data_IF_970472625518
#
_entry.id   IF_970472625518
#
_cell.length_a   1.000
_cell.length_b   1.000
_cell.length_c   1.000
_cell.angle_alpha   90.00
_cell.angle_beta   90.00
_cell.angle_gamma   90.00
#
_symmetry.space_group_name_H-M   'P 1'
#
loop_
_entity.id
_entity.type
_entity.pdbx_description
1 polymer ?
#
# COMPACT_ATOMS: atom_id res chain seq x y z
N UNK A 1 -0.45 10.79 -16.62
CA UNK A 1 -0.20 10.20 -15.42
C UNK A 1 0.66 8.58 -17.10
N UNK A 2 1.34 8.62 -16.96
CA UNK A 2 2.70 8.07 -17.85
C UNK A 2 3.32 6.70 -17.35
N UNK A 3 3.38 6.90 -15.78
CA UNK A 3 4.18 5.58 -15.01
C UNK A 3 3.04 5.18 -14.60
N UNK A 4 1.70 5.75 -14.37
CA UNK A 4 0.58 4.78 -13.88
C UNK A 4 -0.19 3.81 -14.74
N UNK A 5 -0.31 4.56 -16.11
CA UNK A 5 -0.83 3.65 -17.04
C UNK A 5 0.42 2.81 -18.03
N UNK A 6 1.91 3.01 -17.46
CA UNK A 6 2.91 2.04 -18.07
C UNK A 6 2.55 0.88 -16.99
N UNK A 7 2.26 0.84 -15.97
CA UNK A 7 2.34 0.07 -15.00
C UNK A 7 1.24 -0.83 -15.13
N UNK A 8 -0.07 -0.40 -15.31
CA UNK A 8 -1.37 -0.95 -15.53
C UNK A 8 -1.32 -1.75 -17.03
N UNK A 9 -0.40 -1.00 -18.13
CA UNK A 9 -0.25 -1.92 -19.06
C UNK A 9 0.74 -3.18 -19.32
N UNK A 10 1.31 -2.92 -18.35
CA UNK A 10 2.81 -3.82 -18.34
C UNK A 10 1.64 -4.84 -17.05
N UNK A 11 1.14 -5.15 -16.09
CA UNK A 11 0.41 -5.83 -15.23
C UNK A 11 -0.55 -6.74 -16.37
N UNK A 12 -1.21 -5.89 -16.82
CA UNK A 12 -1.89 -6.93 -17.84
C UNK A 12 -1.49 -7.58 -18.88
N UNK A 13 -0.50 -6.86 -19.19
CA UNK A 13 0.90 -7.88 -19.95
C UNK A 13 0.96 -9.66 -19.35
N UNK A 14 1.47 -8.85 -18.35
CA UNK A 14 2.22 -10.00 -17.52
C UNK A 14 0.93 -11.54 -17.47
N UNK A 15 -0.40 -10.57 -16.93
CA UNK A 15 -1.75 -11.67 -16.99
C UNK A 15 -1.86 -12.21 -17.76
N UNK A 16 -2.04 -11.84 -19.14
CA UNK A 16 -2.36 -12.20 -20.17
C UNK A 16 -1.70 -13.51 -21.26
N UNK A 17 0.17 -12.85 -20.57
CA UNK A 17 1.19 -13.52 -21.67
C UNK A 17 1.29 -15.10 -20.47
N UNK A 18 1.57 -14.84 -19.10
CA UNK A 18 1.83 -15.50 -18.29
C UNK A 18 1.00 -16.51 -17.61
N UNK A 19 0.69 -17.62 -16.76
CA UNK A 19 0.14 -18.63 -16.09
C UNK A 19 0.28 -18.04 -14.88
N UNK A 20 -0.59 -16.51 -14.58
CA UNK A 20 -0.30 -16.11 -12.81
C UNK A 20 -1.78 -16.51 -12.11
N UNK A 21 -1.23 -16.89 -11.22
CA UNK A 21 -2.42 -16.85 -10.14
C UNK A 21 -3.52 -15.40 -9.59
N UNK A 22 -4.30 -14.64 -10.02
CA UNK A 22 -4.60 -14.04 -10.05
C UNK A 22 -5.26 -13.52 -8.92
N UNK A 23 -5.72 -14.58 -8.59
CA UNK A 23 -6.09 -14.31 -6.87
C UNK A 23 -4.63 -14.16 -5.92
N UNK A 24 -3.63 -13.70 -6.42
CA UNK A 24 -2.48 -13.78 -5.77
C UNK A 24 -1.42 -12.50 -6.68
N UNK A 25 -2.10 -11.50 -6.99
CA UNK A 25 -1.02 -10.27 -7.38
C UNK A 25 -0.96 -9.25 -6.89
N UNK A 26 -0.05 -8.97 -6.08
CA UNK A 26 0.23 -7.95 -4.98
C UNK A 26 1.04 -6.96 -5.66
N UNK A 27 1.05 -5.30 -5.15
CA UNK A 27 1.47 -4.04 -5.57
C UNK A 27 2.26 -3.64 -4.37
N UNK A 28 3.50 -3.12 -4.47
CA UNK A 28 3.98 -2.50 -3.35
C UNK A 28 4.74 -1.32 -4.14
N UNK A 29 4.57 -0.55 -3.30
CA UNK A 29 5.48 1.01 -4.06
C UNK A 29 6.10 1.61 -2.85
N UNK A 30 7.83 2.19 -3.24
CA UNK A 30 8.80 2.76 -2.38
C UNK A 30 8.04 4.12 -2.65
N UNK A 31 8.31 5.17 -1.56
CA UNK A 31 8.56 6.80 -1.97
C UNK A 31 7.98 6.97 -3.51
N UNK A 32 8.42 7.46 -4.46
CA UNK A 32 8.03 7.84 -5.96
C UNK A 32 7.47 6.86 -6.45
N UNK A 33 7.79 5.47 -6.32
CA UNK A 33 6.43 4.75 -6.83
C UNK A 33 5.90 4.22 -6.22
N UNK A 34 6.19 4.76 -4.83
CA UNK A 34 4.38 4.74 -3.75
C UNK A 34 3.16 5.62 -3.88
N UNK A 35 3.89 6.78 -4.65
CA UNK A 35 2.78 7.77 -5.34
C UNK A 35 2.58 7.40 -6.64
N UNK A 36 2.91 6.68 -7.72
CA UNK A 36 2.77 5.83 -8.87
C UNK A 36 1.58 4.98 -8.48
N UNK A 37 1.96 3.90 -7.47
CA UNK A 37 1.08 2.69 -7.07
C UNK A 37 -0.53 2.93 -7.14
N UNK A 38 -0.29 4.33 -5.78
CA UNK A 38 -1.86 4.98 -5.69
C UNK A 38 -2.48 5.65 -6.24
N UNK A 39 -1.91 5.91 -7.65
CA UNK A 39 -2.70 6.32 -8.66
C UNK A 39 -3.15 4.68 -9.68
N UNK A 40 -2.09 4.01 -9.77
CA UNK A 40 -2.44 2.96 -10.00
C UNK A 40 -4.07 1.92 -9.23
N UNK A 41 -3.89 2.21 -8.09
CA UNK A 41 -4.98 2.26 -7.10
C UNK A 41 -5.93 2.71 -7.63
N UNK A 42 -5.89 3.87 -7.69
CA UNK A 42 -7.24 4.96 -8.28
C UNK A 42 -7.97 4.44 -9.88
N UNK A 43 -6.82 3.67 -10.29
CA UNK A 43 -7.62 4.15 -11.72
C UNK A 43 -8.39 1.95 -12.06
N UNK A 44 -7.12 1.25 -11.51
CA UNK A 44 -7.37 -0.23 -11.89
C UNK A 44 -6.89 -1.02 -10.70
N UNK A 45 -7.58 -0.94 -9.71
CA UNK A 45 -7.60 -1.33 -8.05
C UNK A 45 -7.51 -3.26 -8.53
N UNK A 46 -8.43 -3.47 -9.47
CA UNK A 46 -9.29 -4.57 -9.80
C UNK A 46 -8.05 -5.64 -10.00
N UNK A 47 -6.65 -4.74 -10.46
CA UNK A 47 -5.95 -5.86 -11.14
C UNK A 47 -5.13 -6.52 -9.90
N UNK A 48 -5.01 -6.38 -8.75
CA UNK A 48 -4.31 -6.21 -7.73
C UNK A 48 -5.10 -6.95 -6.47
N UNK A 49 -4.26 -7.63 -5.82
CA UNK A 49 -4.87 -8.74 -4.42
C UNK A 49 -4.65 -7.79 -3.23
N UNK A 50 -3.86 -7.25 -3.08
CA UNK A 50 -3.66 -5.97 -1.97
C UNK A 50 -2.43 -4.94 -2.51
N UNK A 51 -2.35 -4.04 -1.39
CA UNK A 51 -1.29 -2.89 -2.00
C UNK A 51 -0.71 -2.89 -1.07
N UNK A 52 0.64 -2.55 -0.52
CA UNK A 52 1.45 -2.32 0.49
C UNK A 52 2.25 -1.08 0.05
N UNK A 53 2.23 0.33 0.51
CA UNK A 53 2.54 1.15 0.52
C UNK A 53 3.45 1.70 1.61
N UNK A 54 5.14 1.92 1.12
CA UNK A 54 6.04 2.00 1.99
C UNK A 54 6.71 3.51 1.43
N UNK A 55 6.69 4.06 2.73
CA UNK A 55 7.69 5.35 2.74
C UNK A 55 6.95 6.42 1.79
N UNK A 56 5.94 6.43 1.80
CA UNK A 56 5.36 7.27 1.03
C UNK A 56 4.09 8.44 1.22
N UNK A 57 3.78 8.81 -0.35
CA UNK A 57 2.25 9.78 0.34
C UNK A 57 0.68 8.90 -1.32
N UNK A 58 -0.18 9.12 -0.63
CA UNK A 58 -1.14 8.48 -1.91
C UNK A 58 -1.59 9.89 -2.84
N UNK A 59 -1.30 9.57 -3.96
CA UNK A 59 -2.07 11.09 -5.30
C UNK A 59 -3.05 9.85 -5.78
N UNK A 60 -3.45 9.19 -5.34
CA UNK A 60 -4.58 8.71 -6.49
C UNK A 60 -5.63 9.03 -5.99
N UNK A 61 -6.61 8.44 -6.61
CA UNK A 61 -8.45 8.68 -5.89
C UNK A 61 -8.46 7.28 -5.02
N UNK A 62 -9.36 7.45 -3.89
CA UNK A 62 -9.80 6.62 -2.99
C UNK A 62 -11.13 5.44 -3.23
N UNK A 63 -11.83 6.31 -4.03
CA UNK A 63 -13.18 5.74 -4.48
C UNK A 63 -12.89 4.11 -4.90
N UNK A 64 -12.47 4.12 -5.81
CA UNK A 64 -12.04 2.65 -6.37
C UNK A 64 -11.37 1.81 -6.21
N UNK A 65 -10.49 1.67 -5.17
CA UNK A 65 -9.92 0.92 -4.12
C UNK A 65 -10.88 0.66 -3.50
N UNK A 66 -12.03 1.18 -2.87
CA UNK A 66 -12.80 1.20 -1.59
C UNK A 66 -13.69 0.47 -2.22
N UNK A 67 -13.96 0.52 -3.43
CA UNK A 67 -15.63 -0.27 -4.28
C UNK A 67 -14.61 -1.45 -4.15
N UNK A 68 -13.63 -1.77 -4.80
CA UNK A 68 -13.28 -2.86 -5.33
C UNK A 68 -12.70 -3.73 -3.86
N UNK A 69 -13.13 -2.78 -3.04
CA UNK A 69 -12.25 -3.77 -1.73
C UNK A 69 -11.07 -4.31 -1.68
N UNK A 70 -9.81 -3.24 -1.94
CA UNK A 70 -8.73 -3.93 -2.19
C UNK A 70 -7.81 -3.67 -0.83
N UNK A 71 -7.09 -4.40 -0.22
CA UNK A 71 -6.53 -4.14 1.11
C UNK A 71 -5.33 -3.45 0.78
N UNK A 72 -4.99 -2.35 1.63
CA UNK A 72 -4.16 -1.05 1.97
C UNK A 72 -3.19 -1.58 3.09
N UNK A 73 -2.54 -1.55 2.72
CA UNK A 73 -0.85 -1.61 4.36
C UNK A 73 -0.33 -0.21 3.99
N UNK A 74 -0.36 0.60 4.79
CA UNK A 74 0.60 1.78 5.18
C UNK A 74 1.78 1.54 6.05
N UNK A 75 3.05 1.85 5.89
CA UNK A 75 4.40 1.30 6.48
C UNK A 75 4.84 2.51 6.24
N UNK A 76 5.23 3.55 7.41
CA UNK A 76 6.37 4.56 7.25
C UNK A 76 6.86 4.84 8.47
N UNK A 77 8.24 5.33 8.62
CA UNK A 77 8.74 5.79 9.85
C UNK A 77 8.17 6.85 10.51
N UNK A 78 7.89 7.06 11.88
CA UNK A 78 7.40 8.25 12.36
C UNK A 78 8.05 9.63 12.26
N UNK A 79 9.19 9.29 12.16
CA UNK A 79 10.19 10.40 11.51
C UNK A 79 10.74 10.53 10.19
N UNK A 80 9.57 10.12 9.29
CA UNK A 80 10.11 10.08 8.05
C UNK A 80 10.99 11.70 7.51
N UNK A 81 11.99 11.38 6.63
CA UNK A 81 12.70 12.65 6.65
C UNK A 81 12.15 13.28 5.42
N UNK A 82 11.43 12.77 4.34
CA UNK A 82 10.46 13.21 3.13
C UNK A 82 9.53 13.65 3.13
N UNK A 83 8.66 12.55 3.87
CA UNK A 83 7.20 12.41 3.87
C UNK A 83 6.92 13.01 5.45
N UNK A 84 7.09 12.43 6.45
CA UNK A 84 7.11 12.32 7.36
C UNK A 84 5.47 11.33 7.44
N UNK A 85 4.90 11.18 9.03
CA UNK A 85 4.03 10.21 8.66
C UNK A 85 2.70 10.98 8.38
N UNK A 86 2.22 12.07 8.30
CA UNK A 86 1.00 12.75 8.28
C UNK A 86 0.28 12.33 6.88
N UNK A 87 1.03 12.37 5.71
CA UNK A 87 0.27 12.31 4.08
C UNK A 87 -0.01 10.49 4.51
N UNK A 88 0.54 9.59 4.86
CA UNK A 88 -0.07 8.61 4.99
C UNK A 88 -1.48 8.22 6.20
N UNK A 89 -1.43 8.89 7.29
CA UNK A 89 -2.15 9.35 8.26
C UNK A 89 -3.31 9.14 7.66
N UNK A 90 -3.00 10.70 6.49
CA UNK A 90 -4.78 11.12 6.44
C UNK A 90 -4.96 10.34 4.61
N UNK A 91 -4.44 9.23 4.55
CA UNK A 91 -4.60 8.85 3.19
C UNK A 91 -5.42 7.53 4.13
N UNK A 92 -5.13 6.89 5.09
CA UNK A 92 -5.61 5.93 5.77
C UNK A 92 -7.20 6.19 6.23
N UNK A 93 -7.24 7.65 6.97
CA UNK A 93 -8.40 8.41 7.53
C UNK A 93 -9.23 8.88 6.07
N UNK A 94 -8.88 8.92 5.51
CA UNK A 94 -10.03 9.55 3.81
C UNK A 94 -10.67 8.22 3.41
N UNK A 95 -9.87 6.98 3.55
CA UNK A 95 -10.36 5.72 2.84
C UNK A 95 -10.98 4.83 3.92
N UNK A 96 -11.03 4.67 5.43
CA UNK A 96 -11.45 4.68 6.57
C UNK A 96 -12.57 5.16 6.27
N UNK A 97 -12.60 6.68 6.55
CA UNK A 97 -14.13 6.96 6.59
C UNK A 97 -15.25 6.87 5.17
N UNK A 98 -14.37 6.63 4.14
CA UNK A 98 -15.52 5.85 2.95
C UNK A 98 -15.46 4.63 3.49
N UNK A 99 -15.03 3.70 3.88
CA UNK A 99 -15.65 2.50 4.37
C UNK A 99 -16.89 2.56 5.54
N UNK A 100 -16.60 3.42 6.53
CA UNK A 100 -18.07 3.54 7.26
C UNK A 100 -19.17 4.26 6.46
N UNK A 101 -19.19 5.07 5.57
CA UNK A 101 -20.17 5.76 4.92
C UNK A 101 -20.80 4.39 3.91
N UNK A 102 -20.06 3.35 3.95
CA UNK A 102 -20.84 2.06 3.14
C UNK A 102 -21.33 1.07 4.49
N UNK A 103 -20.93 1.37 5.89
CA UNK A 103 -21.90 0.85 6.84
C UNK A 103 -20.69 -0.14 7.40
N UNK A 104 -19.46 -0.42 6.96
CA UNK A 104 -19.15 -1.41 7.28
C UNK A 104 -18.54 -0.92 8.62
N UNK A 105 -18.39 -2.04 9.48
CA UNK A 105 -17.62 -2.55 10.73
C UNK A 105 -16.26 -1.89 10.96
N UNK A 106 -15.75 -1.65 12.25
CA UNK A 106 -14.29 -1.52 12.54
C UNK A 106 -13.39 -2.66 12.20
N UNK A 107 -14.28 -4.11 12.86
CA UNK A 107 -13.63 -5.27 12.40
C UNK A 107 -13.49 -5.67 10.59
N UNK A 108 -14.22 -5.15 10.10
CA UNK A 108 -14.18 -5.67 8.58
C UNK A 108 -13.06 -4.41 7.76
N UNK A 109 -13.15 -3.34 8.43
CA UNK A 109 -12.56 -2.21 7.83
C UNK A 109 -10.54 -2.63 8.20
N UNK A 110 -10.23 -3.44 9.75
CA UNK A 110 -9.42 -3.39 9.99
C UNK A 110 -8.73 -4.52 9.53
N UNK A 111 -9.31 -5.72 8.68
CA UNK A 111 -9.12 -6.67 7.72
C UNK A 111 -8.50 -5.89 6.41
N UNK A 112 -8.80 -4.97 5.98
CA UNK A 112 -8.90 -4.64 5.17
C UNK A 112 -8.13 -3.29 4.94
N UNK A 113 -7.66 -2.48 6.15
CA UNK A 113 -6.64 -1.45 5.91
C UNK A 113 -5.54 -1.28 7.00
N UNK A 114 -4.67 -1.15 7.28
CA UNK A 114 -3.35 -0.63 8.07
C UNK A 114 -2.76 0.11 8.25
N UNK A 115 -2.62 0.98 8.94
CA UNK A 115 -1.79 1.91 9.27
C UNK A 115 -0.69 1.91 10.32
N UNK A 116 0.58 1.63 10.00
CA UNK A 116 1.77 1.03 10.82
C UNK A 116 2.75 2.15 10.95
N UNK A 117 2.98 2.87 11.43
CA UNK A 117 3.35 4.32 12.04
C UNK A 117 4.37 3.61 12.65
N UNK A 118 6.13 2.69 12.13
CA UNK A 118 7.20 2.47 12.85
C UNK A 118 7.61 3.53 13.77
N UNK A 119 8.05 3.62 14.99
CA UNK A 119 8.95 3.98 15.75
C UNK A 119 10.09 4.13 15.49
N UNK A 120 10.91 5.13 15.71
CA UNK A 120 12.37 5.61 15.48
C UNK A 120 13.44 4.24 16.19
N UNK A 121 13.01 3.59 17.13
CA UNK A 121 13.44 2.53 17.62
C UNK A 121 13.19 1.40 16.86
N UNK A 122 12.37 1.14 16.21
CA UNK A 122 12.62 -0.06 14.70
C UNK A 122 13.43 0.30 13.94
N UNK A 123 14.08 1.50 13.05
CA UNK A 123 15.40 1.73 12.80
C UNK A 123 16.32 1.67 13.49
N UNK A 124 16.78 2.53 14.24
CA UNK A 124 17.97 2.41 15.68
C UNK A 124 18.53 1.25 16.08
N UNK A 125 17.08 -0.03 16.34
CA UNK A 125 17.38 -1.76 16.68
C UNK A 125 18.66 -1.89 15.32
N UNK A 126 18.17 -1.50 14.35
CA UNK A 126 19.15 -1.99 13.02
C UNK A 126 20.42 -0.86 12.30
N UNK A 127 20.74 -0.08 13.54
CA UNK A 127 21.42 0.87 13.44
C UNK A 127 21.29 2.07 12.14
N UNK A 128 20.02 2.23 11.82
CA UNK A 128 19.37 3.53 10.67
C UNK A 128 18.98 4.65 11.19
N UNK A 129 19.39 5.64 10.77
CA UNK A 129 19.11 6.87 11.28
C UNK A 129 18.16 7.67 10.18
N UNK A 130 18.43 7.49 9.07
CA UNK A 130 17.50 7.84 7.61
C UNK A 130 16.49 6.55 7.64
N UNK A 131 15.14 7.28 7.76
CA UNK A 131 14.01 6.15 7.91
C UNK A 131 12.95 6.11 6.72
N UNK A 132 13.40 7.35 5.69
CA UNK A 132 12.66 7.43 4.60
C UNK A 132 13.90 6.30 3.65
N UNK A 133 15.28 6.77 3.56
CA UNK A 133 16.02 5.83 2.82
C UNK A 133 16.29 4.83 2.96
N UNK A 134 16.03 3.77 3.77
CA UNK A 134 15.86 2.54 4.65
C UNK A 134 14.07 2.10 5.09
N UNK A 135 13.30 2.84 4.62
CA UNK A 135 12.18 2.44 5.24
C UNK A 135 11.84 1.32 3.95
N UNK A 136 11.90 1.31 2.75
CA UNK A 136 11.54 0.55 1.53
C UNK A 136 12.22 -1.31 2.01
N UNK A 137 13.48 -1.22 2.25
CA UNK A 137 14.20 -2.03 2.48
C UNK A 137 14.03 -3.11 3.87
N UNK A 138 13.77 -2.33 5.17
CA UNK A 138 13.29 -2.86 5.85
C UNK A 138 12.14 -3.60 5.99
N UNK A 139 11.09 -2.56 5.50
CA UNK A 139 9.32 -2.93 5.31
C UNK A 139 9.52 -4.15 4.45
N UNK A 140 10.11 -4.47 3.08
CA UNK A 140 9.75 -5.82 2.73
C UNK A 140 10.59 -7.07 3.12
N UNK A 141 11.53 -6.69 4.43
CA UNK A 141 12.11 -7.82 5.19
C UNK A 141 11.41 -8.42 6.35
N UNK A 142 10.22 -7.20 6.87
CA UNK A 142 9.85 -7.27 8.03
C UNK A 142 8.60 -8.85 7.57
N UNK A 143 8.96 -9.56 9.09
CA UNK A 143 8.19 -10.47 8.59
C UNK A 143 6.67 -10.49 8.42
N UNK A 144 6.26 -9.53 9.60
CA UNK A 144 4.89 -9.43 9.26
C UNK A 144 4.03 -7.95 8.65
N UNK A 145 4.81 -7.28 8.26
CA UNK A 145 4.59 -6.95 7.03
C UNK A 145 4.09 -7.49 5.62
N UNK A 146 5.14 -8.41 5.48
CA UNK A 146 5.05 -9.20 4.40
C UNK A 146 4.20 -10.52 4.58
N UNK A 147 3.74 -10.93 5.76
CA UNK A 147 3.10 -12.05 6.11
C UNK A 147 1.79 -11.21 6.11
N UNK A 148 1.15 -10.17 6.49
CA UNK A 148 -0.24 -9.57 6.03
C UNK A 148 -0.35 -9.67 4.54
N UNK A 149 0.78 -8.94 3.81
CA UNK A 149 0.43 -8.92 2.29
C UNK A 149 0.39 -10.51 1.90
N UNK A 150 0.57 -11.10 1.73
CA UNK A 150 1.32 -12.73 1.39
C UNK A 150 0.34 -13.64 1.43
N UNK A 151 -0.61 -12.86 2.64
CA UNK A 151 -1.63 -13.76 3.35
C UNK A 151 -2.61 -13.49 2.86
N UNK A 152 -3.01 -12.17 2.12
CA UNK A 152 -4.19 -11.42 1.26
C UNK A 152 -4.39 -12.75 0.02
N UNK A 153 -5.95 -12.79 0.03
CA UNK A 153 -6.31 -13.70 -1.50
C UNK A 153 -7.55 -13.12 -1.90
N UNK A 154 -7.15 -12.73 -3.12
CA UNK A 154 -8.35 -12.07 -3.64
C UNK A 154 -9.54 -13.17 -4.25
N UNK A 155 -10.95 -12.53 -3.57
CA UNK A 155 -11.98 -13.95 -3.95
C UNK A 155 -12.88 -13.24 -4.95
#
# INVERSE_FOLDING_TARGET
>A
DTSARQTIALTEYFLDTYNIDRSRVYAEGYSGGGETMSRVMGMRPDLYTAYLQCSSQWDGNYTEVVKARVPVYFAIGEKDEYYGSEPSRNAYNAIHKLYEQEGLSNSEIDRLLVLDIKPTSYFSSEGISNQHGYGGYLFVRDKNIMGWLFGQIKK
#
